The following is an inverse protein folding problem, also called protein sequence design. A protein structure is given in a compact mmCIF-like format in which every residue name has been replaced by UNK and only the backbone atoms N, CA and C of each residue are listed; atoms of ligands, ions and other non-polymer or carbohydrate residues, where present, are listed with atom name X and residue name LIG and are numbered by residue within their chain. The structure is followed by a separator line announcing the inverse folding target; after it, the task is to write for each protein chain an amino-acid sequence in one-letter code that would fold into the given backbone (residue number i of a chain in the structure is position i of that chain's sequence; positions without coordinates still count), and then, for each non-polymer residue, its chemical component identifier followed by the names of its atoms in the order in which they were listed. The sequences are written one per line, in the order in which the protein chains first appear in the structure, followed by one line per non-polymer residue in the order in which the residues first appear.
data_IF_383959827349
#
_entry.id   IF_383959827349
#
_cell.length_a   1.000
_cell.length_b   1.000
_cell.length_c   1.000
_cell.angle_alpha   90.00
_cell.angle_beta   90.00
_cell.angle_gamma   90.00
#
_symmetry.space_group_name_H-M   'P 1'
#
loop_
_entity.id
_entity.type
_entity.pdbx_description
1 polymer ?
#
# COMPACT_ATOMS: atom_id res chain seq x y z
N UNK A 1 -4.23 -7.70 1.54
CA UNK A 1 -3.90 -7.58 3.12
C UNK A 1 -5.36 -7.45 3.66
N UNK A 2 -5.67 -7.71 5.02
CA UNK A 2 -7.11 -7.17 5.81
C UNK A 2 -6.79 -5.69 5.81
N UNK A 3 -7.75 -5.15 5.76
CA UNK A 3 -7.53 -3.51 6.04
C UNK A 3 -7.45 -3.40 7.96
N UNK A 4 -7.99 -4.75 8.65
CA UNK A 4 -7.25 -4.42 10.57
C UNK A 4 -5.97 -4.52 10.55
N UNK A 5 -5.33 -4.74 9.78
CA UNK A 5 -3.61 -5.43 10.07
C UNK A 5 -3.05 -3.93 10.08
N UNK A 6 -3.62 -2.95 8.99
CA UNK A 6 -3.17 -1.41 7.97
C UNK A 6 -3.40 -1.03 9.72
N UNK A 7 -4.22 -1.13 10.41
CA UNK A 7 -4.46 0.02 11.47
C UNK A 7 -3.87 -0.28 12.65
N UNK A 8 -3.21 -1.11 13.06
CA UNK A 8 -2.79 -1.58 14.34
C UNK A 8 -1.29 -1.40 13.88
N UNK A 9 -0.63 -1.16 13.04
CA UNK A 9 0.26 -0.46 12.68
C UNK A 9 0.76 0.92 12.87
N UNK A 10 2.07 1.15 13.65
CA UNK A 10 2.71 2.47 13.40
C UNK A 10 2.62 3.20 11.96
N UNK A 11 2.30 4.35 12.26
CA UNK A 11 2.25 5.05 10.65
C UNK A 11 4.05 5.09 10.33
N UNK A 12 4.74 4.99 11.00
CA UNK A 12 6.34 4.66 10.18
C UNK A 12 6.48 3.28 9.62
N UNK A 13 5.60 2.02 9.95
CA UNK A 13 5.78 0.75 9.99
C UNK A 13 4.87 0.58 8.30
N UNK A 14 3.64 1.47 8.50
CA UNK A 14 2.96 1.77 7.20
C UNK A 14 3.55 2.38 5.69
N UNK A 15 4.82 3.54 6.41
CA UNK A 15 5.54 4.05 4.96
C UNK A 15 6.26 3.01 4.96
N UNK A 16 7.19 2.11 5.92
CA UNK A 16 7.64 1.04 5.98
C UNK A 16 7.45 0.04 4.43
N UNK A 17 6.13 -0.16 4.87
CA UNK A 17 5.11 -1.29 4.11
C UNK A 17 4.91 -0.41 2.93
N UNK A 18 4.74 0.51 2.95
CA UNK A 18 4.45 1.46 1.43
C UNK A 18 5.58 1.48 0.00
N UNK A 19 6.97 1.62 0.94
CA UNK A 19 8.05 1.66 0.39
C UNK A 19 8.25 0.01 -0.62
N UNK A 20 8.12 -1.18 0.42
CA UNK A 20 7.94 -2.80 0.19
C UNK A 20 7.23 -2.71 -0.84
N UNK A 21 5.67 -2.49 -1.18
CA UNK A 21 4.98 -2.58 -1.39
C UNK A 21 5.02 -1.70 -3.46
N UNK A 22 5.77 -0.95 -3.25
CA UNK A 22 6.03 0.19 -4.16
C UNK A 22 7.31 -0.67 -4.77
N UNK A 23 8.02 -0.99 -4.21
CA UNK A 23 9.10 -1.71 -4.73
C UNK A 23 9.07 -3.29 -5.54
N UNK A 24 7.76 -3.90 -5.07
CA UNK A 24 7.05 -5.06 -5.73
C UNK A 24 6.60 -4.56 -6.90
N UNK A 25 5.98 -3.57 -6.64
CA UNK A 25 4.93 -3.18 -7.90
C UNK A 25 5.53 -3.25 -9.00
N UNK A 26 6.94 -2.45 -8.72
CA UNK A 26 7.75 -2.12 -9.66
C UNK A 26 8.64 -3.30 -10.59
N UNK A 27 8.99 -4.21 -9.64
CA UNK A 27 9.34 -5.65 -10.17
C UNK A 27 8.36 -6.21 -10.72
N UNK A 28 7.48 -6.59 -10.74
CA UNK A 28 5.98 -6.71 -11.46
C UNK A 28 5.24 -6.48 -12.31
N UNK A 29 5.67 -5.08 -12.46
CA UNK A 29 5.29 -3.77 -13.77
C UNK A 29 6.42 -4.48 -14.84
N UNK A 30 7.93 -4.74 -14.27
CA UNK A 30 8.98 -5.26 -15.26
C UNK A 30 8.81 -6.66 -16.14
N UNK A 31 8.63 -7.63 -15.06
CA UNK A 31 7.65 -9.14 -15.79
C UNK A 31 6.71 -9.01 -16.40
N UNK A 32 5.97 -8.18 -16.01
CA UNK A 32 4.92 -7.89 -17.22
C UNK A 32 5.29 -7.43 -18.66
N UNK A 33 5.87 -6.43 -18.66
CA UNK A 33 6.36 -5.65 -19.75
C UNK A 33 7.42 -6.86 -20.30
N UNK A 34 7.68 -7.71 -19.79
CA UNK A 34 9.18 -9.54 -20.16
C UNK A 34 7.78 -10.23 -20.96
N UNK A 35 6.57 -9.89 -20.29
CA UNK A 35 5.28 -11.02 -21.07
C UNK A 35 4.56 -12.13 -19.93
N UNK A 36 5.44 -12.23 -19.02
CA UNK A 36 5.06 -12.72 -17.80
C UNK A 36 3.63 -12.64 -17.42
N UNK A 37 2.91 -13.26 -17.18
CA UNK A 37 1.45 -13.07 -17.14
C UNK A 37 0.58 -13.28 -15.73
N UNK A 38 1.61 -14.41 -15.32
CA UNK A 38 0.97 -14.99 -14.20
C UNK A 38 1.53 -13.94 -12.84
N UNK A 39 1.85 -12.71 -12.93
CA UNK A 39 2.10 -11.60 -11.98
C UNK A 39 1.53 -10.97 -12.01
N UNK A 40 -0.05 -10.91 -12.86
CA UNK A 40 -0.72 -9.90 -12.77
C UNK A 40 -1.73 -9.59 -11.95
N UNK A 41 -2.29 -11.09 -11.54
CA UNK A 41 -3.30 -11.10 -9.90
C UNK A 41 -2.83 -11.02 -8.71
N UNK A 42 -1.65 -10.92 -8.75
CA UNK A 42 -0.45 -10.46 -7.48
C UNK A 42 -0.18 -8.90 -7.95
N UNK A 43 -0.35 -8.31 -9.11
CA UNK A 43 0.01 -6.68 -9.42
C UNK A 43 -1.25 -6.00 -9.08
N UNK A 44 -2.07 -6.42 -9.24
CA UNK A 44 -3.93 -6.16 -9.22
C UNK A 44 -3.92 -6.02 -7.55
N UNK A 45 -3.32 -7.14 -6.91
CA UNK A 45 -3.60 -7.42 -5.13
C UNK A 45 -3.17 -6.20 -4.26
N UNK A 46 -1.50 -6.08 -4.91
CA UNK A 46 -0.71 -5.17 -4.47
C UNK A 46 -1.30 -3.82 -4.61
N UNK A 47 -2.02 -2.98 -5.78
CA UNK A 47 -2.20 -2.32 -6.34
C UNK A 47 -3.56 -2.08 -5.11
N UNK A 48 -4.26 -2.44 -4.98
CA UNK A 48 -5.31 -2.41 -3.86
C UNK A 48 -4.69 -2.07 -2.80
N UNK A 49 -3.95 -2.80 -1.78
CA UNK A 49 -3.32 -3.37 -0.85
C UNK A 49 -2.58 -2.07 -0.31
N UNK A 50 -1.89 -1.44 -1.32
CA UNK A 50 -1.47 0.31 -1.40
C UNK A 50 -2.33 1.30 -0.98
N UNK A 51 -3.07 1.45 -2.15
CA UNK A 51 -4.41 2.23 -1.68
C UNK A 51 -5.03 2.12 -0.27
N UNK A 52 -5.25 0.89 0.32
CA UNK A 52 -5.39 1.05 1.75
C UNK A 52 -4.62 1.45 2.61
N UNK A 53 -3.46 1.30 2.51
CA UNK A 53 -2.44 1.76 3.40
C UNK A 53 -2.41 3.64 3.36
N UNK A 54 -2.40 3.59 1.93
CA UNK A 54 -2.59 5.36 1.49
C UNK A 54 -4.29 6.05 2.40
N UNK A 55 -5.07 5.33 2.21
CA UNK A 55 -6.19 5.82 2.77
C UNK A 55 -6.17 5.87 3.73
N UNK A 56 -5.38 4.76 4.94
CA UNK A 56 -5.31 4.65 6.25
C UNK A 56 -4.56 6.10 7.05
N UNK A 57 -3.37 6.12 5.95
CA UNK A 57 -2.55 7.25 6.51
C UNK A 57 -2.85 8.89 6.49
N UNK A 58 -3.80 8.73 5.54
CA UNK A 58 -4.85 10.45 4.68
C UNK A 58 -5.69 10.11 6.07
N UNK A 59 -6.54 9.10 6.37
CA UNK A 59 -7.74 9.17 7.59
C UNK A 59 -6.90 9.54 8.88
N UNK A 60 -5.80 9.13 9.74
CA UNK A 60 -5.16 9.04 10.32
C UNK A 60 -4.18 11.27 10.34
N UNK A 61 -3.95 11.72 9.09
CA UNK A 61 -3.21 12.96 8.92
C UNK A 61 -4.49 13.62 9.54
N UNK A 62 -5.89 13.54 8.23
CA UNK A 62 -6.90 13.99 9.25
C UNK A 62 -7.67 14.34 10.05
N UNK A 63 -7.47 13.53 10.56
CA UNK A 63 -7.83 13.44 12.46
C UNK A 63 -6.90 13.52 13.00
N UNK A 64 -5.61 14.55 13.00
CA UNK A 64 -5.10 15.08 13.44
C UNK A 64 -4.73 16.07 13.01
N UNK A 65 -4.87 16.76 11.96
CA UNK A 65 -5.10 18.13 11.91
C UNK A 65 -7.00 18.43 12.32
N UNK A 66 -7.75 17.91 12.35
CA UNK A 66 -9.27 18.31 13.19
C UNK A 66 -8.66 17.97 14.68
N UNK A 67 -8.00 17.38 15.60
CA UNK A 67 -7.99 17.60 16.78
C UNK A 67 -7.02 19.16 17.20
N UNK A 68 -6.60 19.35 15.86
CA UNK A 68 -5.59 20.88 16.03
C UNK A 68 -5.96 22.23 16.30
N UNK A 69 -7.89 22.32 15.59
CA UNK A 69 -8.67 22.82 15.54
C UNK A 69 -9.72 22.97 17.10
#
# INVERSE_FOLDING_TARGET
MRADKVRDLDSAELQSQLREMIEQIYRLRFQLLMGQSEGLKKYRGLRKDRARVLSVLRERELAAEAAKG
#
